data_IF_291101357092
#
_entry.id   IF_291101357092
#
_cell.length_a   1.000
_cell.length_b   1.000
_cell.length_c   1.000
_cell.angle_alpha   90.00
_cell.angle_beta   90.00
_cell.angle_gamma   90.00
#
_symmetry.space_group_name_H-M   'P 1'
#
loop_
_entity.id
_entity.type
_entity.pdbx_description
1 polymer ?
#
# COMPACT_ATOMS: atom_id res chain seq x y z
N UNK A 1 32.73 -18.19 -46.54
CA UNK A 1 31.28 -18.53 -45.89
C UNK A 1 31.15 -17.47 -45.05
N UNK A 2 30.00 -16.40 -45.12
CA UNK A 2 30.04 -15.31 -44.64
C UNK A 2 29.57 -15.45 -42.99
N UNK A 3 29.90 -14.54 -42.36
CA UNK A 3 28.89 -14.11 -40.96
C UNK A 3 27.54 -13.96 -40.99
N UNK A 4 27.01 -14.97 -40.06
CA UNK A 4 25.56 -14.69 -39.74
C UNK A 4 25.39 -14.37 -38.19
N UNK A 5 25.78 -12.86 -38.01
CA UNK A 5 25.96 -12.63 -36.70
C UNK A 5 24.50 -11.44 -37.37
N UNK A 6 23.63 -11.50 -37.76
CA UNK A 6 22.59 -10.64 -37.81
C UNK A 6 21.76 -10.14 -36.70
N UNK A 7 22.26 -8.99 -36.25
CA UNK A 7 21.06 -7.75 -35.84
C UNK A 7 19.44 -8.73 -34.77
N UNK A 8 20.02 -8.88 -33.87
CA UNK A 8 18.64 -8.87 -32.77
C UNK A 8 18.75 -7.45 -32.27
N UNK A 9 17.52 -6.51 -32.71
CA UNK A 9 17.30 -4.97 -32.15
C UNK A 9 18.00 -4.81 -30.70
N UNK A 10 19.10 -4.00 -30.67
CA UNK A 10 20.00 -4.08 -29.65
C UNK A 10 19.35 -2.27 -29.07
N UNK A 11 18.38 -1.84 -28.85
CA UNK A 11 18.03 -0.68 -27.80
C UNK A 11 19.82 -0.69 -27.61
N UNK A 12 20.22 0.44 -27.43
CA UNK A 12 21.23 1.16 -26.58
C UNK A 12 20.71 0.90 -25.21
N UNK A 13 21.48 -0.10 -24.12
CA UNK A 13 21.23 -0.50 -22.76
C UNK A 13 21.12 0.89 -22.14
N UNK A 14 19.91 1.57 -21.92
CA UNK A 14 20.23 2.97 -21.30
C UNK A 14 21.12 3.13 -20.06
N UNK A 15 22.00 3.94 -19.97
CA UNK A 15 23.08 3.90 -19.15
C UNK A 15 22.86 4.59 -17.48
N UNK A 16 21.89 3.60 -17.11
CA UNK A 16 21.49 4.13 -15.92
C UNK A 16 22.26 4.61 -14.93
N UNK A 17 21.62 5.40 -14.74
CA UNK A 17 22.62 6.54 -12.70
C UNK A 17 22.74 5.07 -12.23
N UNK A 18 23.91 4.80 -10.95
CA UNK A 18 24.18 3.97 -10.20
C UNK A 18 23.96 5.20 -8.68
N UNK A 19 23.49 4.08 -7.72
CA UNK A 19 23.49 4.94 -6.82
C UNK A 19 24.41 4.22 -5.51
N UNK A 20 25.78 4.39 -5.38
CA UNK A 20 26.52 3.56 -4.54
C UNK A 20 26.30 4.46 -2.96
N UNK A 21 26.57 3.18 -2.19
CA UNK A 21 26.01 3.37 -1.00
C UNK A 21 24.77 3.90 -0.59
N UNK A 22 23.95 3.67 -1.08
CA UNK A 22 22.50 4.49 -1.18
C UNK A 22 21.98 3.72 0.20
N UNK A 23 21.48 4.59 0.73
CA UNK A 23 20.32 4.32 2.19
C UNK A 23 19.16 4.01 1.68
N UNK A 24 18.07 3.05 2.60
CA UNK A 24 16.33 2.67 1.97
C UNK A 24 16.22 3.98 2.74
N UNK A 25 16.68 4.57 3.66
CA UNK A 25 15.60 5.92 3.24
C UNK A 25 16.12 6.82 2.67
N UNK A 26 16.51 6.82 1.47
CA UNK A 26 16.69 8.00 0.48
C UNK A 26 15.27 8.06 -0.10
N UNK A 27 14.53 6.35 -0.23
CA UNK A 27 13.36 6.00 -1.21
C UNK A 27 12.12 5.89 -0.49
N UNK A 28 12.83 5.60 1.02
CA UNK A 28 11.32 5.15 1.73
C UNK A 28 10.30 5.95 1.93
N UNK A 29 8.85 5.55 1.89
CA UNK A 29 7.75 6.58 2.12
C UNK A 29 7.82 6.99 3.21
N UNK A 30 7.57 8.21 4.13
CA UNK A 30 7.36 8.39 5.25
C UNK A 30 6.39 7.91 6.06
N UNK A 31 5.76 7.65 4.93
CA UNK A 31 3.88 6.24 6.17
C UNK A 31 5.04 5.11 6.60
N UNK A 32 6.16 4.43 5.70
CA UNK A 32 6.99 2.69 5.96
C UNK A 32 7.91 3.39 7.03
N UNK A 33 8.86 4.71 7.27
CA UNK A 33 9.72 4.84 8.13
C UNK A 33 9.12 4.77 9.58
N UNK A 34 8.00 5.62 9.42
CA UNK A 34 7.39 6.21 10.67
C UNK A 34 6.53 4.86 11.76
N UNK A 35 6.37 3.72 11.29
CA UNK A 35 5.60 2.85 11.18
C UNK A 35 6.82 1.45 11.87
N UNK A 36 7.60 1.47 11.18
CA UNK A 36 9.29 0.86 11.73
C UNK A 36 9.62 1.52 13.04
N UNK A 37 9.57 2.80 13.01
CA UNK A 37 10.24 3.35 14.08
C UNK A 37 9.23 3.35 15.31
N UNK A 38 8.03 3.38 15.17
CA UNK A 38 6.77 2.76 15.78
C UNK A 38 6.67 1.21 16.57
N UNK A 39 6.99 0.83 16.10
CA UNK A 39 7.10 -0.64 16.23
C UNK A 39 8.01 -1.42 16.88
N UNK A 40 9.39 -0.48 16.98
CA UNK A 40 11.01 -0.42 17.87
C UNK A 40 10.64 -0.13 19.08
N UNK A 41 9.83 0.98 18.98
CA UNK A 41 9.83 1.62 20.48
C UNK A 41 8.77 0.94 21.19
N UNK A 42 8.50 -0.26 21.01
CA UNK A 42 7.45 -1.28 21.89
C UNK A 42 7.89 -2.13 22.72
N UNK A 43 7.82 -1.57 24.04
CA UNK A 43 8.71 -2.93 24.77
C UNK A 43 8.12 -4.02 25.17
N UNK A 44 9.68 -4.36 24.63
CA UNK A 44 9.36 -6.36 24.45
C UNK A 44 9.22 -6.87 22.79
N UNK A 45 8.87 -5.58 21.66
CA UNK A 45 9.42 -6.19 20.64
C UNK A 45 10.44 -7.05 19.95
N UNK A 46 11.23 -6.80 20.66
CA UNK A 46 12.75 -7.67 20.32
C UNK A 46 12.49 -8.98 20.98
N UNK A 47 12.28 -9.30 22.32
CA UNK A 47 11.62 -10.39 22.46
C UNK A 47 10.55 -11.08 21.57
N UNK A 48 9.70 -10.76 21.14
CA UNK A 48 8.75 -10.93 20.35
C UNK A 48 9.45 -11.68 19.05
N UNK A 49 9.81 -10.32 18.67
CA UNK A 49 10.68 -10.81 17.24
C UNK A 49 11.63 -11.81 17.37
N UNK A 50 12.21 -12.37 18.00
CA UNK A 50 13.32 -13.17 18.10
C UNK A 50 12.44 -14.54 18.39
N UNK A 51 11.76 -14.66 19.22
CA UNK A 51 10.88 -15.56 19.27
C UNK A 51 10.02 -16.31 17.76
N UNK A 52 9.47 -15.17 17.26
CA UNK A 52 8.70 -15.34 16.20
C UNK A 52 9.92 -15.58 14.85
N UNK A 53 10.92 -15.07 14.59
CA UNK A 53 12.14 -15.60 14.00
C UNK A 53 12.62 -16.66 14.19
N UNK A 54 12.68 -17.46 15.60
CA UNK A 54 12.85 -18.83 15.88
C UNK A 54 11.55 -19.64 15.55
N UNK A 55 10.60 -19.48 15.09
CA UNK A 55 9.94 -20.17 14.55
C UNK A 55 9.54 -20.13 13.48
N UNK A 56 10.07 -19.11 12.36
CA UNK A 56 10.23 -19.33 11.02
C UNK A 56 11.27 -20.06 10.55
N UNK A 57 10.66 -21.20 9.68
CA UNK A 57 11.59 -22.46 9.13
C UNK A 57 12.12 -21.58 8.07
N UNK A 58 13.26 -20.93 7.94
CA UNK A 58 13.91 -19.87 6.46
C UNK A 58 14.43 -21.12 5.59
N UNK A 59 15.11 -22.33 6.57
CA UNK A 59 15.36 -23.55 5.43
C UNK A 59 14.53 -23.99 5.09
N UNK A 60 13.42 -24.69 5.48
CA UNK A 60 12.38 -25.01 5.20
C UNK A 60 11.97 -24.14 3.77
N UNK A 61 11.95 -23.07 4.25
CA UNK A 61 11.33 -22.35 3.20
C UNK A 61 12.01 -22.10 1.53
N UNK A 62 13.53 -22.09 2.02
CA UNK A 62 14.96 -22.30 0.91
C UNK A 62 14.43 -23.47 0.09
N UNK A 63 14.58 -25.11 0.90
CA UNK A 63 14.06 -25.93 0.65
C UNK A 63 13.00 -25.69 -0.52
N UNK A 64 11.85 -25.61 -0.10
CA UNK A 64 10.62 -25.25 -0.90
C UNK A 64 11.01 -24.92 -2.20
N UNK A 65 10.87 -23.42 -2.49
CA UNK A 65 11.48 -23.16 -3.68
C UNK A 65 13.01 -23.91 -4.52
N UNK A 66 14.18 -24.34 -3.80
CA UNK A 66 14.96 -24.86 -4.57
C UNK A 66 13.77 -26.46 -5.19
N UNK A 67 12.90 -26.77 -4.89
CA UNK A 67 12.47 -28.28 -4.94
C UNK A 67 11.00 -28.03 -5.77
N UNK A 68 10.75 -26.69 -5.74
CA UNK A 68 9.10 -26.77 -6.34
C UNK A 68 9.81 -25.55 -7.40
N UNK A 69 10.61 -24.65 -8.08
CA UNK A 69 10.79 -23.30 -8.59
C UNK A 69 11.84 -23.86 -9.29
N UNK A 70 12.40 -22.95 -10.46
CA UNK A 70 13.38 -22.94 -11.31
C UNK A 70 14.01 -21.96 -10.87
N UNK A 71 15.39 -21.91 -10.55
CA UNK A 71 16.44 -20.94 -10.01
C UNK A 71 16.95 -19.67 -10.92
N UNK A 72 17.33 -19.18 -10.98
CA UNK A 72 17.23 -17.81 -12.14
C UNK A 72 18.95 -17.92 -11.61
N UNK A 73 20.03 -17.63 -13.25
CA UNK A 73 21.23 -17.69 -13.07
C UNK A 73 21.52 -17.98 -14.58
N UNK A 74 22.92 -17.91 -14.42
CA UNK A 74 23.60 -17.48 -16.12
C UNK A 74 23.14 -18.58 -16.88
N UNK A 75 22.74 -19.79 -16.53
CA UNK A 75 22.72 -21.06 -17.30
C UNK A 75 20.89 -20.89 -17.45
N UNK A 76 20.14 -20.12 -16.69
CA UNK A 76 19.07 -20.30 -17.30
C UNK A 76 17.88 -18.93 -16.56
N UNK A 77 17.00 -18.66 -17.07
CA UNK A 77 16.52 -17.14 -17.20
C UNK A 77 17.72 -16.01 -17.05
N UNK A 78 18.58 -16.17 -17.73
CA UNK A 78 19.37 -15.13 -18.02
C UNK A 78 19.28 -14.05 -18.17
N UNK A 79 18.16 -13.53 -18.66
CA UNK A 79 17.80 -12.15 -19.15
C UNK A 79 17.24 -11.61 -17.38
N UNK A 80 16.60 -12.56 -16.83
CA UNK A 80 16.03 -12.20 -15.08
C UNK A 80 17.32 -12.01 -14.58
N UNK A 81 18.42 -13.12 -14.53
CA UNK A 81 19.69 -12.64 -14.12
C UNK A 81 20.58 -11.40 -13.87
N UNK A 82 20.26 -11.21 -15.18
CA UNK A 82 20.83 -9.89 -15.57
C UNK A 82 20.33 -8.48 -15.02
N UNK A 83 19.01 -8.41 -15.23
CA UNK A 83 18.27 -7.94 -14.66
C UNK A 83 18.23 -7.50 -13.43
N UNK A 84 18.29 -8.87 -12.23
CA UNK A 84 18.76 -8.71 -10.95
C UNK A 84 20.09 -8.02 -10.48
N UNK A 85 20.80 -8.38 -10.84
CA UNK A 85 22.69 -8.01 -10.87
C UNK A 85 22.39 -6.46 -11.40
N UNK A 86 21.91 -6.35 -12.47
CA UNK A 86 22.09 -4.21 -12.92
C UNK A 86 20.77 -4.35 -11.70
N UNK A 87 20.18 -4.58 -10.84
CA UNK A 87 19.00 -3.91 -10.15
C UNK A 87 19.76 -3.42 -8.48
N UNK A 88 20.54 -4.48 -8.45
CA UNK A 88 21.88 -5.20 -7.73
C UNK A 88 22.70 -4.08 -7.03
N UNK A 89 23.34 -3.80 -8.18
CA UNK A 89 24.26 -2.54 -9.20
C UNK A 89 23.90 -1.72 -8.37
N UNK A 90 22.57 -1.35 -9.35
CA UNK A 90 21.96 0.43 -9.10
C UNK A 90 22.05 0.62 -8.10
N UNK A 91 21.45 0.04 -6.87
CA UNK A 91 21.12 0.20 -5.55
C UNK A 91 22.32 -0.41 -4.63
N UNK A 92 23.51 -0.37 -5.26
CA UNK A 92 24.77 -0.97 -4.13
C UNK A 92 24.34 -1.99 -3.37
N UNK A 93 23.50 -2.95 -3.39
CA UNK A 93 23.20 -4.18 -3.15
C UNK A 93 24.65 -5.08 -2.72
N UNK A 94 25.01 -5.21 -1.93
CA UNK A 94 26.39 -6.35 -1.44
C UNK A 94 26.38 -7.46 -2.27
N UNK A 95 24.84 -7.90 -1.78
CA UNK A 95 24.98 -9.74 -1.78
C UNK A 95 23.74 -10.00 -2.80
N UNK A 96 24.02 -10.67 -4.32
CA UNK A 96 22.39 -10.48 -4.99
C UNK A 96 21.74 -11.46 -4.13
N UNK A 97 20.54 -11.31 -3.92
CA UNK A 97 19.44 -12.57 -3.37
C UNK A 97 19.76 -13.46 -4.55
N UNK A 98 19.25 -14.83 -4.27
CA UNK A 98 18.99 -15.87 -5.32
C UNK A 98 16.95 -15.45 -5.47
N UNK A 99 17.32 -15.54 -6.76
CA UNK A 99 16.10 -15.19 -7.37
C UNK A 99 15.02 -16.98 -8.10
N UNK A 100 14.16 -16.98 -8.18
CA UNK A 100 13.49 -18.62 -8.78
C UNK A 100 11.77 -18.11 -9.58
N UNK A 101 11.77 -18.79 -10.69
CA UNK A 101 10.53 -18.59 -10.75
C UNK A 101 9.64 -19.50 -10.62
N UNK A 102 8.83 -19.61 -9.99
CA UNK A 102 7.89 -20.26 -9.96
C UNK A 102 6.17 -20.85 -10.98
N UNK A 103 5.80 -21.70 -10.82
CA UNK A 103 4.69 -21.92 -11.87
C UNK A 103 3.27 -21.38 -11.48
N UNK A 104 3.35 -20.23 -11.24
CA UNK A 104 1.61 -19.58 -11.17
C UNK A 104 1.09 -18.78 -12.08
N UNK A 105 0.12 -18.85 -12.78
CA UNK A 105 -0.42 -18.24 -13.84
C UNK A 105 -1.25 -17.04 -13.08
N UNK A 106 -1.16 -16.21 -12.04
CA UNK A 106 -1.43 -15.71 -11.47
C UNK A 106 -0.15 -14.24 -11.23
N UNK A 107 -0.02 -12.82 -12.31
CA UNK A 107 0.96 -12.17 -12.07
C UNK A 107 0.93 -11.78 -10.64
N UNK A 108 2.67 -12.16 -10.51
CA UNK A 108 2.96 -11.57 -8.92
C UNK A 108 4.56 -11.71 -8.39
N UNK A 109 5.09 -10.89 -7.87
CA UNK A 109 6.32 -11.19 -7.17
C UNK A 109 6.50 -11.03 -5.96
N UNK A 110 7.62 -11.87 -4.96
CA UNK A 110 7.71 -11.05 -3.54
C UNK A 110 8.87 -11.60 -3.46
N UNK A 111 9.52 -11.02 -2.51
CA UNK A 111 10.74 -10.52 -1.47
C UNK A 111 10.91 -11.27 -0.18
N UNK A 112 11.03 -12.60 0.20
CA UNK A 112 11.28 -13.14 1.47
C UNK A 112 12.42 -13.62 1.67
N UNK A 113 12.79 -14.00 3.52
CA UNK A 113 13.63 -14.81 4.18
C UNK A 113 13.83 -13.65 5.39
N UNK A 114 14.47 -14.01 6.15
CA UNK A 114 14.93 -13.21 7.12
C UNK A 114 16.50 -12.71 7.01
N UNK A 115 17.46 -13.91 7.36
CA UNK A 115 19.05 -13.51 6.98
C UNK A 115 19.44 -13.15 5.33
N UNK A 116 18.93 -14.28 5.18
CA UNK A 116 18.90 -14.45 3.02
C UNK A 116 17.95 -14.53 2.59
N UNK A 117 17.41 -13.04 2.12
CA UNK A 117 16.16 -12.60 1.46
C UNK A 117 16.57 -13.71 0.07
N UNK A 118 15.43 -14.32 -0.59
CA UNK A 118 14.75 -14.67 -1.84
C UNK A 118 14.20 -13.80 -2.59
N UNK A 119 14.25 -13.71 -3.73
CA UNK A 119 13.07 -13.00 -4.65
C UNK A 119 12.75 -14.35 -5.05
N UNK A 120 11.27 -14.37 -5.55
CA UNK A 120 9.91 -14.95 -6.49
C UNK A 120 9.70 -14.10 -7.50
N UNK A 121 9.49 -14.64 -8.56
CA UNK A 121 8.67 -14.44 -9.68
C UNK A 121 7.74 -15.54 -9.86
N UNK A 122 6.50 -15.47 -10.41
CA UNK A 122 5.82 -16.40 -11.16
C UNK A 122 5.99 -16.17 -12.72
N UNK A 123 5.29 -17.63 -13.04
CA UNK A 123 5.40 -17.53 -14.63
C UNK A 123 4.60 -16.61 -15.28
N UNK A 124 3.33 -16.23 -14.92
CA UNK A 124 2.25 -15.29 -15.27
C UNK A 124 2.59 -13.68 -14.90
N UNK A 125 4.07 -13.29 -14.30
CA UNK A 125 4.33 -12.64 -14.07
C UNK A 125 5.35 -12.00 -15.45
N UNK A 126 6.36 -13.11 -15.73
CA UNK A 126 6.95 -13.19 -16.96
C UNK A 126 6.85 -13.05 -18.22
N UNK A 127 5.16 -14.04 -18.57
CA UNK A 127 4.55 -13.44 -19.58
C UNK A 127 3.95 -12.14 -20.01
N UNK A 128 3.21 -11.57 -18.33
CA UNK A 128 2.65 -10.23 -18.69
C UNK A 128 3.68 -8.89 -19.07
N UNK A 129 4.86 -8.88 -18.66
CA UNK A 129 5.54 -7.86 -18.19
C UNK A 129 6.70 -7.63 -19.51
N UNK A 130 6.85 -6.74 -19.88
CA UNK A 130 8.21 -6.06 -20.82
C UNK A 130 9.38 -6.02 -20.10
N UNK A 131 10.63 -5.87 -20.87
CA UNK A 131 11.64 -5.84 -20.07
C UNK A 131 11.74 -5.02 -19.25
N UNK A 132 11.46 -3.34 -19.91
CA UNK A 132 11.52 -2.20 -18.77
C UNK A 132 10.27 -2.52 -17.71
N UNK A 133 9.29 -2.72 -17.84
CA UNK A 133 8.24 -3.10 -16.71
C UNK A 133 8.78 -4.40 -15.91
N UNK A 134 9.51 -5.33 -16.06
CA UNK A 134 9.95 -6.60 -15.72
C UNK A 134 11.00 -5.70 -14.83
N UNK A 135 11.69 -5.25 -15.32
CA UNK A 135 13.11 -3.85 -14.46
C UNK A 135 12.66 -3.12 -13.17
N UNK A 136 11.67 -2.39 -13.75
CA UNK A 136 10.73 -2.20 -12.32
C UNK A 136 10.24 -3.00 -11.28
N UNK A 137 9.92 -3.97 -11.70
CA UNK A 137 9.61 -5.08 -11.12
C UNK A 137 10.49 -5.44 -10.01
N UNK A 138 11.85 -5.77 -10.57
CA UNK A 138 12.95 -6.46 -10.07
C UNK A 138 13.32 -5.45 -9.45
N UNK A 139 13.77 -4.43 -9.50
CA UNK A 139 14.25 -2.99 -8.59
C UNK A 139 13.27 -3.01 -6.98
N UNK A 140 11.86 -3.07 -7.93
CA UNK A 140 11.19 -2.96 -6.68
C UNK A 140 11.36 -4.28 -5.54
N UNK A 141 11.78 -5.80 -6.13
CA UNK A 141 11.89 -6.70 -4.65
C UNK A 141 13.18 -6.37 -4.69
N UNK A 142 14.35 -5.73 -4.64
CA UNK A 142 15.43 -5.41 -4.33
C UNK A 142 15.27 -4.34 -3.61
N UNK A 143 14.23 -3.56 -3.76
CA UNK A 143 14.10 -2.47 -2.41
C UNK A 143 14.11 -3.08 -1.08
N UNK A 144 12.55 -3.99 -1.32
CA UNK A 144 12.40 -4.84 -0.50
C UNK A 144 13.31 -5.66 0.32
N UNK A 145 14.44 -6.23 -0.35
CA UNK A 145 15.26 -7.06 0.33
C UNK A 145 16.65 -5.64 1.10
N UNK A 146 16.75 -4.53 0.01
CA UNK A 146 17.99 -3.26 1.05
C UNK A 146 17.33 -2.83 2.09
N UNK A 147 15.77 -2.55 2.53
CA UNK A 147 14.99 -1.84 3.04
C UNK A 147 14.76 -3.13 4.42
N UNK A 148 15.41 -4.27 4.20
CA UNK A 148 14.94 -5.32 5.48
C UNK A 148 13.01 -5.41 5.18
N UNK A 149 12.49 -5.53 3.95
CA UNK A 149 11.09 -5.68 4.24
C UNK A 149 10.84 -7.30 4.24
N UNK A 150 11.95 -7.91 3.38
CA UNK A 150 11.84 -9.09 3.48
C UNK A 150 11.67 -10.18 4.77
N UNK A 151 12.02 -9.58 5.74
CA UNK A 151 11.57 -10.11 7.18
C UNK A 151 10.40 -10.12 7.67
N UNK A 152 9.49 -8.85 7.69
CA UNK A 152 8.42 -8.56 8.02
C UNK A 152 7.12 -8.93 7.17
N UNK A 153 7.70 -9.19 5.84
CA UNK A 153 6.59 -9.90 4.65
C UNK A 153 6.64 -11.34 5.32
N UNK A 154 8.02 -12.21 5.45
CA UNK A 154 7.88 -13.58 5.94
C UNK A 154 6.98 -13.82 7.11
N UNK A 155 7.39 -12.67 8.27
CA UNK A 155 6.66 -13.11 9.82
C UNK A 155 4.93 -12.69 9.24
N UNK A 156 4.30 -11.99 8.65
CA UNK A 156 3.54 -11.60 8.22
C UNK A 156 2.54 -12.90 7.49
N UNK A 157 3.20 -13.41 6.05
CA UNK A 157 2.89 -14.99 5.64
C UNK A 157 2.63 -15.98 6.45
N UNK A 158 3.42 -15.85 7.60
CA UNK A 158 3.59 -17.19 8.73
C UNK A 158 2.33 -16.58 9.68
N UNK A 159 1.91 -15.73 10.33
CA UNK A 159 0.95 -15.21 11.28
C UNK A 159 -0.36 -15.03 10.39
N UNK A 160 -0.35 -15.12 8.91
CA UNK A 160 -1.78 -14.91 8.03
C UNK A 160 -1.89 -16.57 8.06
N UNK A 161 -0.97 -17.70 8.17
CA UNK A 161 -1.57 -19.10 7.54
C UNK A 161 -1.67 -19.64 9.04
N UNK A 162 -0.65 -18.88 10.33
CA UNK A 162 -1.27 -19.47 11.66
C UNK A 162 -2.30 -18.92 12.25
N UNK A 163 -3.20 -17.70 11.52
CA UNK A 163 -3.97 -17.53 12.34
C UNK A 163 -5.49 -18.20 11.52
N UNK A 164 -5.15 -18.85 10.71
CA UNK A 164 -6.25 -19.46 9.75
C UNK A 164 -5.95 -20.73 10.32
N UNK A 165 -5.16 -21.17 10.65
CA UNK A 165 -5.26 -22.43 11.33
C UNK A 165 -6.00 -22.69 12.60
N UNK A 166 -5.89 -21.46 13.32
CA UNK A 166 -6.17 -21.25 15.17
C UNK A 166 -7.48 -20.48 15.10
N UNK A 167 -7.87 -20.32 13.76
CA UNK A 167 -9.25 -19.11 13.59
C UNK A 167 -10.76 -19.89 14.24
N UNK A 168 -10.40 -21.23 14.97
CA UNK A 168 -11.59 -21.97 15.79
C UNK A 168 -11.31 -21.46 17.50
N UNK A 169 -9.87 -20.81 17.88
CA UNK A 169 -9.71 -20.54 19.17
C UNK A 169 -10.11 -19.17 19.45
N UNK A 170 -11.38 -19.14 20.25
CA UNK A 170 -11.84 -17.76 20.02
C UNK A 170 -11.50 -16.36 20.44
N UNK A 171 -10.01 -16.39 21.52
CA UNK A 171 -9.44 -15.07 21.94
C UNK A 171 -7.94 -15.04 21.39
N UNK A 172 -7.27 -16.31 21.32
CA UNK A 172 -6.37 -16.24 20.25
C UNK A 172 -6.37 -15.94 19.31
N UNK A 173 -7.39 -15.90 18.50
CA UNK A 173 -8.12 -15.24 17.38
C UNK A 173 -7.69 -14.09 16.98
N UNK A 174 -8.19 -12.74 17.88
CA UNK A 174 -8.28 -11.56 17.91
C UNK A 174 -7.15 -10.65 18.33
N UNK A 175 -6.07 -11.76 18.86
CA UNK A 175 -4.60 -10.59 19.30
C UNK A 175 -3.51 -10.91 17.70
N UNK A 176 -3.84 -12.35 17.37
CA UNK A 176 -3.22 -12.59 15.97
C UNK A 176 -3.54 -11.61 14.97
N UNK A 177 -5.10 -11.44 15.09
CA UNK A 177 -5.87 -10.50 13.81
C UNK A 177 -5.30 -9.19 14.00
N UNK A 178 -4.95 -8.58 14.94
CA UNK A 178 -4.79 -7.19 15.26
C UNK A 178 -3.43 -7.02 15.14
N UNK A 179 -2.72 -8.40 14.98
CA UNK A 179 -1.23 -8.36 14.71
C UNK A 179 -0.99 -8.16 13.47
N UNK A 180 -1.49 -8.62 12.60
CA UNK A 180 -1.93 -9.66 11.11
C UNK A 180 -2.31 -7.68 10.47
N UNK A 181 -3.57 -7.37 10.97
CA UNK A 181 -3.67 -6.39 10.31
C UNK A 181 -3.27 -4.92 10.15
N UNK A 182 -2.56 -4.65 11.55
CA UNK A 182 -1.17 -3.86 11.99
C UNK A 182 0.11 -4.42 10.55
N UNK A 183 0.67 -5.64 10.21
CA UNK A 183 1.75 -5.55 9.79
C UNK A 183 1.14 -5.41 7.93
N UNK A 184 0.06 -6.10 8.07
CA UNK A 184 -0.51 -5.75 6.31
C UNK A 184 -0.68 -4.01 5.99
N UNK A 185 -1.14 -3.61 7.00
CA UNK A 185 -1.13 -1.92 6.88
C UNK A 185 0.36 -1.47 6.49
N UNK A 186 1.23 -2.06 7.69
CA UNK A 186 2.67 -1.47 7.34
C UNK A 186 3.08 -2.04 6.15
N UNK A 187 3.19 -3.24 6.00
CA UNK A 187 3.39 -4.04 4.63
C UNK A 187 3.20 -2.94 3.34
N UNK A 188 1.56 -2.32 3.04
CA UNK A 188 1.45 -1.85 2.38
C UNK A 188 1.62 -0.20 2.21
N UNK A 189 2.26 -0.09 3.31
CA UNK A 189 2.93 1.43 2.96
C UNK A 189 4.73 1.03 2.33
N UNK A 190 4.88 -0.02 2.99
CA UNK A 190 6.31 -0.58 2.27
C UNK A 190 6.39 -1.15 0.73
N UNK A 191 5.15 -1.32 0.14
CA UNK A 191 4.79 -1.34 -1.20
C UNK A 191 5.39 0.09 -2.02
N UNK A 192 4.89 1.12 -1.07
CA UNK A 192 4.93 2.63 -1.83
C UNK A 192 6.86 2.80 -1.92
N UNK A 193 7.47 2.62 -0.75
CA UNK A 193 8.82 2.63 -0.91
C UNK A 193 9.58 2.17 -1.85
N UNK A 194 9.41 0.33 -2.24
CA UNK A 194 9.83 -0.21 -2.85
C UNK A 194 9.42 0.02 -4.74
N UNK A 195 7.93 0.48 -4.70
CA UNK A 195 7.89 1.59 -6.14
C UNK A 195 8.62 2.21 -6.02
N UNK A 196 8.96 3.17 -5.25
CA UNK A 196 10.34 4.33 -5.40
C UNK A 196 11.66 3.77 -6.09
N UNK A 197 11.87 2.57 -5.48
CA UNK A 197 13.54 1.74 -5.62
C UNK A 197 13.30 1.25 -6.59
N UNK A 198 12.32 0.58 -7.50
CA UNK A 198 11.99 0.15 -8.64
C UNK A 198 12.05 1.11 -9.37
N UNK A 199 10.99 2.08 -9.58
CA UNK A 199 11.56 3.87 -10.16
C UNK A 199 13.31 4.06 -10.42
N UNK A 200 13.97 4.16 -9.13
CA UNK A 200 15.24 4.58 -9.11
C UNK A 200 15.60 3.53 -9.86
N UNK A 201 15.70 2.18 -9.95
CA UNK A 201 16.44 1.01 -10.67
C UNK A 201 16.02 1.09 -12.39
N UNK A 202 14.45 1.56 -12.66
CA UNK A 202 14.22 1.12 -13.76
C UNK A 202 14.52 2.17 -14.74
N UNK A 203 14.45 3.78 -14.07
CA UNK A 203 14.86 5.10 -14.55
C UNK A 203 13.61 5.11 -15.70
N UNK A 204 12.60 4.44 -15.40
CA UNK A 204 11.41 4.89 -16.83
C UNK A 204 10.50 4.83 -15.97
N UNK A 205 9.70 6.08 -15.85
CA UNK A 205 8.63 6.25 -14.83
C UNK A 205 7.04 5.71 -15.95
N UNK A 206 7.54 5.40 -17.35
CA UNK A 206 6.26 5.26 -18.29
C UNK A 206 6.23 3.61 -18.03
N UNK A 207 7.46 3.19 -17.93
CA UNK A 207 7.19 1.47 -17.91
C UNK A 207 6.98 1.27 -16.72
N UNK A 208 7.35 1.79 -15.37
CA UNK A 208 6.68 1.66 -13.98
C UNK A 208 5.19 1.82 -13.69
N UNK A 209 4.63 2.59 -14.38
CA UNK A 209 3.02 2.82 -14.77
C UNK A 209 2.61 1.85 -15.73
N UNK A 210 3.11 1.87 -17.12
CA UNK A 210 2.27 0.50 -17.49
C UNK A 210 2.44 -0.56 -16.80
N UNK A 211 3.59 -0.74 -15.91
CA UNK A 211 3.41 -2.59 -15.20
C UNK A 211 2.50 -2.55 -14.18
N UNK A 212 2.40 -1.44 -13.58
CA UNK A 212 1.05 -1.33 -12.87
C UNK A 212 -0.21 -1.23 -13.61
N UNK A 213 -0.16 -0.77 -14.42
CA UNK A 213 -1.55 -0.53 -15.03
C UNK A 213 -2.11 -1.93 -15.68
N UNK A 214 -0.79 -3.15 -16.47
CA UNK A 214 -0.59 -4.16 -16.78
C UNK A 214 -1.72 -5.25 -15.78
N UNK A 215 -0.60 -4.78 -14.41
CA UNK A 215 -0.84 -5.89 -13.10
C UNK A 215 -2.34 -5.37 -13.07
N UNK A 216 -3.16 -4.31 -13.22
CA UNK A 216 -4.76 -4.03 -13.42
C UNK A 216 -5.40 -4.77 -14.21
N UNK A 217 -4.84 -4.84 -15.33
CA UNK A 217 -5.96 -4.79 -16.70
C UNK A 217 -5.42 -6.29 -17.49
N UNK A 218 -4.10 -7.06 -17.31
CA UNK A 218 -3.77 -7.60 -18.17
C UNK A 218 -2.75 -6.87 -19.27
N UNK A 219 -2.49 -7.82 -20.66
CA UNK A 219 -1.53 -7.23 -21.88
C UNK A 219 -2.40 -6.97 -22.98
N UNK A 220 -3.54 -5.83 -23.01
CA UNK A 220 -4.37 -4.98 -23.73
C UNK A 220 -3.50 -3.63 -23.80
N UNK A 221 -1.88 -3.55 -23.87
CA UNK A 221 -1.74 -2.38 -23.64
C UNK A 221 -2.10 -0.97 -24.92
N UNK A 222 -2.85 -1.89 -26.04
CA UNK A 222 -2.99 -0.60 -27.53
C UNK A 222 -4.42 -0.37 -26.91
N UNK A 223 -5.26 -0.93 -26.06
CA UNK A 223 -6.48 -0.59 -25.44
C UNK A 223 -6.60 0.39 -24.51
N UNK A 224 -5.29 0.16 -23.96
CA UNK A 224 -5.05 1.10 -22.33
C UNK A 224 -4.71 1.94 -22.14
N UNK A 225 -4.81 2.91 -21.55
CA UNK A 225 -4.08 4.48 -21.65
C UNK A 225 -3.66 4.63 -20.06
N UNK A 226 -1.92 5.12 -19.92
CA UNK A 226 -1.88 5.61 -18.83
C UNK A 226 -2.44 7.03 -18.09
N UNK A 227 -2.58 7.62 -18.90
CA UNK A 227 -3.28 9.14 -18.15
C UNK A 227 -4.93 8.95 -17.82
N UNK A 228 -5.51 7.89 -18.89
CA UNK A 228 -6.66 7.46 -18.09
C UNK A 228 -6.49 6.88 -16.67
N UNK A 229 -5.52 5.64 -16.64
CA UNK A 229 -5.67 4.91 -15.65
C UNK A 229 -5.08 6.18 -14.10
N UNK A 230 -4.46 6.79 -14.56
CA UNK A 230 -4.53 7.86 -13.54
C UNK A 230 -5.49 8.96 -13.21
N UNK A 231 -6.22 9.36 -14.39
CA UNK A 231 -7.21 10.06 -13.96
C UNK A 231 -8.42 9.11 -13.04
N UNK A 232 -8.36 8.07 -13.34
CA UNK A 232 -9.49 6.79 -12.38
C UNK A 232 -8.48 6.75 -11.17
N UNK A 233 -7.21 7.24 -10.51
CA UNK A 233 -7.14 7.20 -9.29
C UNK A 233 -7.23 8.11 -8.58
N UNK A 234 -7.51 9.28 -9.43
CA UNK A 234 -7.70 10.82 -8.90
C UNK A 234 -9.23 11.02 -8.84
N UNK A 235 -10.24 10.24 -9.30
CA UNK A 235 -11.48 9.62 -8.96
C UNK A 235 -11.78 9.09 -8.37
N UNK A 236 -11.46 7.82 -7.86
CA UNK A 236 -10.91 7.32 -6.85
C UNK A 236 -10.34 7.68 -5.64
N UNK A 237 -9.46 8.51 -5.40
CA UNK A 237 -9.47 9.88 -4.38
C UNK A 237 -10.75 10.79 -4.63
N UNK A 238 -11.21 11.18 -5.08
CA UNK A 238 -12.46 12.36 -4.68
C UNK A 238 -13.78 11.73 -4.64
N UNK A 239 -13.86 10.09 -5.18
CA UNK A 239 -14.95 9.39 -5.12
C UNK A 239 -15.91 9.52 -3.75
N UNK A 240 -17.37 10.32 -3.64
CA UNK A 240 -18.09 9.30 -2.80
C UNK A 240 -18.30 10.55 -1.79
N UNK A 241 -19.11 9.86 -0.65
CA UNK A 241 -19.23 10.19 0.39
C UNK A 241 -18.66 9.70 1.19
N UNK A 242 -18.67 9.74 3.21
CA UNK A 242 -18.32 9.12 4.01
C UNK A 242 -17.95 7.86 4.08
N UNK A 243 -19.76 7.32 3.23
CA UNK A 243 -19.62 5.62 3.52
C UNK A 243 -18.62 4.83 2.50
N UNK A 244 -18.78 5.42 1.04
CA UNK A 244 -17.98 5.64 0.17
C UNK A 244 -15.99 5.33 0.68
N UNK A 245 -15.80 6.42 1.73
CA UNK A 245 -14.15 6.60 2.65
C UNK A 245 -14.06 5.14 3.52
N UNK A 246 -15.26 4.57 4.09
CA UNK A 246 -15.07 3.71 4.78
C UNK A 246 -15.39 2.13 3.69
N UNK A 247 -15.77 2.13 2.47
CA UNK A 247 -15.90 0.93 1.94
C UNK A 247 -14.37 0.84 1.17
N UNK A 248 -13.89 2.01 0.89
CA UNK A 248 -12.14 1.71 0.78
C UNK A 248 -11.35 0.81 1.44
N UNK A 249 -11.35 1.59 2.68
CA UNK A 249 -10.89 0.94 3.73
C UNK A 249 -10.87 -0.31 3.50
N UNK A 250 -12.77 -0.58 3.86
CA UNK A 250 -12.97 -2.24 3.84
C UNK A 250 -12.30 -2.87 2.76
N UNK A 251 -12.41 -2.35 1.72
CA UNK A 251 -11.67 -3.28 0.20
C UNK A 251 -10.24 -3.07 0.18
N UNK A 252 -9.66 -2.40 1.38
CA UNK A 252 -7.99 -2.14 1.10
C UNK A 252 -7.66 -3.51 2.05
N UNK A 253 -8.12 -3.55 3.37
CA UNK A 253 -7.64 -4.31 4.61
C UNK A 253 -7.63 -6.11 4.21
N UNK A 254 -8.40 -6.87 2.88
CA UNK A 254 -8.32 -7.88 2.93
C UNK A 254 -6.77 -7.68 1.49
N UNK A 255 -6.33 -7.19 1.43
CA UNK A 255 -5.52 -6.82 0.11
C UNK A 255 -4.02 -6.78 0.36
N UNK A 256 -2.61 -7.65 -0.35
CA UNK A 256 -1.75 -7.27 0.31
C UNK A 256 -0.80 -5.95 -0.04
N UNK A 257 -1.24 -5.64 -1.31
CA UNK A 257 -1.00 -4.31 -1.99
C UNK A 257 -1.68 -3.54 -1.78
N UNK A 258 -1.54 -2.04 -1.73
CA UNK A 258 -2.62 -0.88 -2.41
C UNK A 258 -3.07 -1.31 -3.69
N UNK A 259 -3.89 -0.69 -4.19
CA UNK A 259 -4.67 -0.54 -5.62
C UNK A 259 -3.62 0.00 -6.31
N UNK A 260 -3.17 -0.96 -7.57
CA UNK A 260 -2.30 -0.20 -8.41
C UNK A 260 -2.36 1.32 -9.02
N UNK A 261 -4.07 1.60 -9.46
CA UNK A 261 -3.96 3.15 -9.95
C UNK A 261 -3.66 3.89 -9.03
N UNK A 262 -3.61 3.54 -7.53
CA UNK A 262 -3.13 4.76 -6.81
C UNK A 262 -1.66 4.55 -6.21
N UNK A 263 -0.75 3.35 -6.29
CA UNK A 263 0.09 3.42 -6.14
C UNK A 263 1.11 4.09 -7.59
N UNK A 264 0.22 3.95 -8.98
CA UNK A 264 0.70 4.61 -10.06
C UNK A 264 0.53 5.93 -9.99
N UNK A 265 -0.50 6.85 -9.27
CA UNK A 265 -0.60 8.10 -8.69
C UNK A 265 0.64 8.62 -7.82
N UNK A 266 0.75 7.47 -6.94
CA UNK A 266 1.50 8.00 -5.73
C UNK A 266 2.99 8.13 -6.29
N UNK A 267 3.35 7.18 -7.49
CA UNK A 267 4.47 7.22 -7.92
C UNK A 267 5.14 8.14 -8.79
N UNK A 268 3.87 8.82 -9.38
CA UNK A 268 4.16 9.37 -10.52
C UNK A 268 4.00 11.00 -9.78
N UNK A 269 3.62 11.33 -8.40
CA UNK A 269 4.01 12.30 -8.17
C UNK A 269 5.56 12.41 -7.23
N UNK A 270 5.76 11.57 -6.62
CA UNK A 270 7.09 11.18 -6.36
C UNK A 270 7.75 11.39 -7.52
N UNK A 271 7.91 11.01 -8.26
CA UNK A 271 8.79 11.22 -9.92
C UNK A 271 8.88 12.69 -10.02
N UNK A 272 8.07 13.28 -9.88
CA UNK A 272 8.23 15.33 -9.91
C UNK A 272 8.55 16.27 -8.93
N UNK A 273 8.70 15.03 -7.43
CA UNK A 273 9.24 16.14 -6.74
C UNK A 273 10.55 16.57 -6.85
N UNK A 274 10.97 17.71 -5.97
CA UNK A 274 12.91 17.75 -5.84
C UNK A 274 13.24 16.67 -5.16
N UNK A 275 12.69 16.06 -4.10
CA UNK A 275 13.31 14.75 -3.36
C UNK A 275 13.96 13.56 -4.60
N UNK A 276 13.53 13.43 -5.51
CA UNK A 276 13.65 12.49 -6.95
C UNK A 276 14.67 13.09 -7.79
N UNK A 277 14.35 14.32 -7.72
CA UNK A 277 15.57 14.69 -8.45
C UNK A 277 16.91 14.91 -7.86
N UNK A 278 17.07 15.30 -6.56
CA UNK A 278 18.44 15.54 -5.76
C UNK A 278 18.90 13.77 -5.81
N UNK A 279 17.96 13.09 -5.57
CA UNK A 279 18.68 11.27 -5.59
C UNK A 279 19.22 11.05 -6.85
N UNK A 280 18.26 11.49 -8.31
CA UNK A 280 18.98 11.25 -9.62
C UNK A 280 20.16 11.87 -9.51
N UNK A 281 20.07 13.59 -8.97
CA UNK A 281 21.73 14.24 -9.40
C UNK A 281 22.74 14.03 -7.86
N UNK A 282 22.83 12.77 -7.52
CA UNK A 282 23.69 12.35 -6.75
C UNK A 282 23.26 12.05 -5.11
N UNK A 283 22.60 13.62 -4.93
CA UNK A 283 22.35 13.69 -3.25
C UNK A 283 21.04 13.09 -2.71
N UNK A 284 21.70 11.99 -2.24
CA UNK A 284 20.62 11.14 -1.16
C UNK A 284 22.10 10.70 0.03
N UNK A 285 20.80 10.16 1.49
CA UNK A 285 21.31 9.64 2.39
C UNK A 285 22.24 8.30 2.11
N UNK A 286 23.53 8.22 2.42
CA UNK A 286 24.49 7.05 2.35
C UNK A 286 24.10 6.22 3.64
N UNK A 287 24.55 4.86 3.37
CA UNK A 287 24.00 3.83 4.67
C UNK A 287 25.57 4.14 5.81
N UNK A 288 26.17 4.35 5.21
CA UNK A 288 27.68 4.69 6.24
C UNK A 288 27.03 5.93 7.34
N UNK A 289 25.88 6.78 6.95
CA UNK A 289 25.54 8.14 7.80
C UNK A 289 24.19 7.53 8.59
N UNK A 290 23.40 6.38 8.02
CA UNK A 290 22.59 5.72 8.89
C UNK A 290 22.17 5.82 10.70
N UNK A 291 23.81 5.77 11.35
CA UNK A 291 24.32 5.96 12.54
C UNK A 291 24.32 7.01 13.14
N UNK A 292 24.07 8.20 12.48
CA UNK A 292 24.36 8.72 13.32
C UNK A 292 22.69 10.31 13.23
N UNK A 293 21.82 9.37 12.61
CA UNK A 293 20.19 9.77 12.33
C UNK A 293 19.33 9.42 13.84
N UNK A 294 18.85 10.79 13.76
CA UNK A 294 18.27 11.50 14.48
C UNK A 294 16.49 10.22 14.57
N UNK A 295 16.11 9.42 15.39
CA UNK A 295 14.82 9.07 15.42
C UNK A 295 13.77 10.01 15.28
N UNK A 296 14.22 10.87 16.28
CA UNK A 296 13.01 12.39 16.82
C UNK A 296 12.74 12.80 15.44
N UNK A 297 14.28 13.01 14.49
CA UNK A 297 13.62 13.93 13.68
C UNK A 297 13.14 13.40 12.32
N UNK A 298 13.33 11.75 12.20
CA UNK A 298 12.45 10.84 11.40
C UNK A 298 10.90 10.47 11.89
N UNK A 299 10.92 11.22 13.34
CA UNK A 299 9.42 11.17 13.35
C UNK A 299 8.80 12.29 13.45
N UNK A 300 9.23 13.49 13.65
CA UNK A 300 9.02 14.93 13.02
C UNK A 300 8.24 14.65 11.65
N UNK A 301 9.50 14.38 11.02
CA UNK A 301 9.54 14.25 8.88
C UNK A 301 7.90 13.48 9.04
N UNK A 302 7.60 11.96 9.66
CA UNK A 302 6.60 11.41 9.13
C UNK A 302 5.21 12.31 10.07
N UNK A 303 5.25 13.37 10.63
CA UNK A 303 4.40 13.56 11.41
C UNK A 303 3.89 14.76 10.52
N UNK A 304 4.98 15.88 10.03
CA UNK A 304 4.62 16.91 9.13
C UNK A 304 3.96 15.51 7.68
N UNK A 305 4.85 14.60 6.89
CA UNK A 305 4.10 14.22 5.69
C UNK A 305 2.59 13.97 6.20
N UNK A 306 2.21 13.26 7.15
CA UNK A 306 0.84 13.15 7.56
C UNK A 306 -0.11 14.33 7.62
N UNK A 307 0.67 15.09 8.55
CA UNK A 307 0.03 16.20 8.70
C UNK A 307 -0.82 16.94 7.43
N UNK A 308 0.19 17.25 6.38
CA UNK A 308 -0.09 17.49 4.76
C UNK A 308 -0.86 16.46 3.91
N UNK A 309 -0.91 15.36 4.33
CA UNK A 309 -1.80 14.57 3.57
C UNK A 309 -3.03 14.14 4.39
N UNK A 310 -2.96 14.93 5.46
CA UNK A 310 -4.58 14.95 5.72
C UNK A 310 -5.08 16.06 5.42
N UNK A 311 -4.39 17.28 5.14
CA UNK A 311 -4.60 18.80 4.89
C UNK A 311 -5.28 18.91 3.52
N UNK A 312 -4.15 18.20 2.51
CA UNK A 312 -4.28 17.78 1.23
C UNK A 312 -4.95 16.77 0.48
N UNK A 313 -5.59 16.16 1.30
CA UNK A 313 -6.66 14.97 1.11
C UNK A 313 -7.99 15.54 0.34
N UNK A 314 -7.97 14.93 -0.76
CA UNK A 314 -10.00 15.19 -1.29
C UNK A 314 -10.68 14.11 -0.53
N UNK A 315 -10.19 13.24 0.13
CA UNK A 315 -11.14 11.97 0.23
C UNK A 315 -11.87 12.97 1.89
N UNK A 316 -13.43 12.50 1.57
CA UNK A 316 -14.23 13.02 2.79
C UNK A 316 -14.42 12.92 4.11
N UNK A 317 -13.70 11.20 4.72
CA UNK A 317 -13.14 11.04 5.74
C UNK A 317 -11.65 12.01 6.42
N UNK A 318 -11.21 11.92 5.59
CA UNK A 318 -10.04 12.80 5.64
C UNK A 318 -9.63 14.45 5.93
N UNK A 319 -10.71 14.76 5.21
CA UNK A 319 -11.63 15.97 5.24
C UNK A 319 -12.33 16.15 6.50
N UNK A 320 -12.88 15.51 6.95
CA UNK A 320 -13.35 15.50 8.08
C UNK A 320 -12.54 15.57 9.44
N UNK A 321 -11.16 14.63 9.52
CA UNK A 321 -10.22 14.53 10.71
C UNK A 321 -10.03 15.84 10.41
N UNK A 322 -9.40 16.12 9.04
CA UNK A 322 -8.41 17.89 9.39
C UNK A 322 -9.66 18.96 9.83
N UNK A 323 -10.25 19.07 9.30
CA UNK A 323 -11.85 19.94 9.94
C UNK A 323 -11.99 20.13 11.80
N UNK A 324 -11.96 18.92 12.32
CA UNK A 324 -11.73 18.22 13.93
C UNK A 324 -10.57 18.36 14.22
N UNK A 325 -9.50 18.58 13.53
CA UNK A 325 -7.97 18.81 14.31
C UNK A 325 -8.03 20.20 14.02
N UNK A 326 -8.42 21.20 13.09
CA UNK A 326 -8.45 22.49 13.20
C UNK A 326 -9.15 23.32 14.12
N UNK A 327 -9.94 22.47 14.85
CA UNK A 327 -10.69 23.39 16.02
C UNK A 327 -12.04 24.13 15.36
N UNK A 328 -12.61 23.13 14.22
CA UNK A 328 -14.04 24.14 14.01
C UNK A 328 -15.06 23.36 14.85
N UNK A 329 -15.46 23.97 15.96
CA UNK A 329 -16.24 23.22 17.17
C UNK A 329 -17.65 23.12 17.03
N UNK A 330 -18.41 22.75 15.95
CA UNK A 330 -19.48 22.36 15.41
C UNK A 330 -20.05 21.28 14.54
N UNK A 331 -18.93 20.08 15.14
CA UNK A 331 -19.77 18.92 14.09
C UNK A 331 -20.37 17.63 15.05
N UNK A 332 -20.59 17.69 15.95
CA UNK A 332 -21.66 17.06 17.12
C UNK A 332 -22.84 16.71 16.59
N UNK A 333 -23.58 17.90 15.92
CA UNK A 333 -24.56 17.91 15.60
C UNK A 333 -24.72 17.16 13.71
N UNK A 334 -23.59 17.46 12.47
CA UNK A 334 -23.75 16.91 11.25
C UNK A 334 -23.39 15.18 11.48
N UNK A 335 -23.06 15.13 12.44
CA UNK A 335 -22.66 13.48 11.94
C UNK A 335 -23.71 12.33 12.62
N UNK A 336 -24.43 13.36 13.53
CA UNK A 336 -25.73 12.62 14.17
C UNK A 336 -27.34 12.45 12.80
N UNK A 337 -27.42 13.57 12.32
CA UNK A 337 -28.15 13.71 11.42
C UNK A 337 -27.95 13.08 9.72
N UNK A 338 -26.55 12.87 9.81
CA UNK A 338 -26.22 12.30 8.38
C UNK A 338 -25.94 10.18 8.73
N UNK A 339 -25.99 10.08 10.20
CA UNK A 339 -26.13 8.53 10.87
C UNK A 339 -26.98 8.32 10.80
N UNK A 340 -28.69 8.99 11.29
CA UNK A 340 -29.35 8.46 11.41
C UNK A 340 -30.40 9.42 10.22
N UNK A 341 -31.00 8.12 9.79
CA UNK A 341 -31.35 8.68 7.70
C UNK A 341 -32.40 9.25 8.37
N UNK A 342 -32.72 10.25 7.40
CA UNK A 342 -34.25 11.02 7.31
C UNK A 342 -35.38 10.84 7.82
N UNK A 343 -35.99 10.92 8.80
CA UNK A 343 -37.70 10.82 9.10
C UNK A 343 -37.72 12.84 9.52
N UNK A 344 -38.85 12.69 8.29
CA UNK A 344 -39.20 13.90 8.78
C UNK A 344 -40.25 14.29 9.10
N UNK A 345 -40.99 15.10 9.70
CA UNK A 345 -42.25 15.69 10.39
C UNK A 345 -42.43 15.53 11.85
N UNK A 346 -43.46 16.45 12.57
CA UNK A 346 -43.49 17.73 12.24
C UNK A 346 -43.93 18.11 13.18
N UNK A 347 -44.20 19.49 12.97
CA UNK A 347 -44.61 20.90 13.99
C UNK A 347 -44.39 21.25 15.79
N UNK A 348 -44.25 22.43 15.60
CA UNK A 348 -44.20 23.24 17.14
C UNK A 348 -43.92 24.94 16.52
N UNK A 349 -44.78 25.29 15.54
CA UNK A 349 -44.48 26.67 15.82
C UNK A 349 -45.28 27.39 16.73
N UNK A 350 -44.69 28.62 17.85
CA UNK A 350 -45.20 29.49 18.31
C UNK A 350 -46.38 30.42 17.78
N UNK A 351 -47.20 30.80 18.70
CA UNK A 351 -47.64 31.82 18.21
C UNK A 351 -48.13 32.36 19.58
N UNK A 352 -48.07 33.50 19.91
CA UNK A 352 -48.32 34.12 21.30
C UNK A 352 -49.32 35.25 20.67
N UNK A 353 -50.16 35.92 21.69
CA UNK A 353 -51.05 37.57 21.46
C UNK A 353 -52.22 37.34 20.84
N UNK A 354 -53.42 37.50 21.82
CA UNK A 354 -54.29 38.12 22.49
C UNK A 354 -55.45 38.44 21.40
N UNK A 355 -56.86 38.16 21.53
CA UNK A 355 -58.00 39.05 21.04
C UNK A 355 -58.90 38.65 20.71
N UNK A 356 -59.75 39.15 21.74
CA UNK A 356 -61.71 38.72 22.47
C UNK A 356 -62.24 38.89 21.11
N UNK A 357 -63.75 38.49 21.10
CA UNK A 357 -64.77 37.51 21.44
C UNK A 357 -65.88 38.00 20.14
N UNK A 358 -66.42 36.43 19.72
CA UNK A 358 -68.21 36.45 19.21
C UNK A 358 -67.98 34.80 19.29
N UNK A 359 -69.28 33.91 19.96
CA UNK A 359 -70.65 34.11 19.50
C UNK A 359 -70.72 33.13 18.57
N UNK A 360 -71.68 31.77 18.88
CA UNK A 360 -72.89 31.62 19.67
C UNK A 360 -73.07 29.84 19.38
N UNK A 361 -73.89 29.14 20.44
CA UNK A 361 -74.96 28.37 20.51
C UNK A 361 -74.04 26.53 20.23
N UNK A 362 -73.68 25.78 20.80
CA UNK A 362 -75.55 24.97 21.27
C UNK A 362 -75.73 23.87 21.03
N UNK A 363 -75.85 23.19 21.99
CA UNK A 363 -75.22 21.53 22.49
C UNK A 363 -75.68 20.18 22.24
N UNK A 364 -74.92 19.18 22.42
CA UNK A 364 -75.52 17.76 23.15
C UNK A 364 -75.27 16.42 22.50
N UNK A 365 -74.64 15.56 23.27
CA UNK A 365 -74.47 14.63 22.94
C UNK A 365 -73.48 13.38 23.27
N UNK A 366 -73.97 12.95 24.78
CA UNK A 366 -73.50 12.20 25.39
C UNK A 366 -73.62 10.65 24.31
N UNK A 367 -72.43 9.74 24.26
CA UNK A 367 -72.60 8.23 25.10
C UNK A 367 -71.09 7.61 24.73
N UNK A 368 -70.92 6.75 25.95
CA UNK A 368 -69.71 6.42 25.48
C UNK A 368 -69.80 4.38 24.78
N UNK A 369 -69.19 3.52 25.95
CA UNK A 369 -68.26 2.58 24.60
C UNK A 369 -68.86 0.97 25.01
N UNK A 370 -67.88 0.60 24.32
CA UNK A 370 -67.45 -1.00 24.10
C UNK A 370 -68.41 -1.53 23.35
N UNK A 371 -68.21 -2.64 22.55
CA UNK A 371 -66.82 -3.94 22.61
C UNK A 371 -67.18 -4.85 21.52
N UNK A 372 -66.29 -5.54 21.07
CA UNK A 372 -66.42 -6.91 21.31
C UNK A 372 -67.49 -7.41 19.41
N UNK A 373 -67.06 -7.98 18.36
CA UNK A 373 -65.67 -9.00 17.90
C UNK A 373 -66.92 -10.54 17.50
N UNK A 374 -66.29 -10.55 16.62
CA UNK A 374 -66.58 -11.80 15.45
C UNK A 374 -65.67 -11.89 14.55
#
# INVERSE_FOLDING_TARGET
>A
MTDSHENRGGVPSRQRTRFPGISSRAYEHPADRSALVALRKLSGFDTVFKALSGLLPERSLRLLFLSDSVRVSDAQFIHLNDMLRDACYILDLEKVPPMYVNQDPRPNAMCIGLDEPIIVVTTGLVELLDEEEMRAVIGHEVGHALSGHAVYRTILLFLTNLALKVAWIPLGNVAVMAIVTALREWFRKSELSADRAGLLVGQDIQASMRGLMKIAGGNHLHEMNVDAFLAQADEYEKSGDLRDSVLKILNVLPRSHPFTTVRAAELKKWSETREYQRIMDGHYPRRDEDKDTSVTDAFKESASHYADSVRNSKDPLMKLVGDLAGGAGDLGGKLRDKFTGGGGGARGGATDGSGQPSGTEGPDGSQGPRTEGS
#
